data_IF_275061470826
#
_entry.id   IF_275061470826
#
_cell.length_a   1.000
_cell.length_b   1.000
_cell.length_c   1.000
_cell.angle_alpha   90.00
_cell.angle_beta   90.00
_cell.angle_gamma   90.00
#
_symmetry.space_group_name_H-M   'P 1'
#
loop_
_entity.id
_entity.type
_entity.pdbx_description
1 polymer ?
#
# COMPACT_ATOMS: atom_id res chain seq x y z
N UNK A 1 -2.46 14.08 6.93
CA UNK A 1 -2.87 14.51 5.98
C UNK A 1 -4.99 14.42 5.86
N UNK A 2 -5.20 15.29 4.09
CA UNK A 2 -6.47 15.38 3.98
C UNK A 2 -6.77 14.97 3.05
N UNK A 3 -7.60 14.37 2.26
CA UNK A 3 -8.08 14.38 0.80
C UNK A 3 -9.23 15.42 0.97
N UNK A 4 -9.48 16.04 -0.71
CA UNK A 4 -10.62 16.78 -0.71
C UNK A 4 -10.98 16.79 -2.15
N UNK A 5 -12.25 16.73 -2.77
CA UNK A 5 -12.65 16.46 -3.82
C UNK A 5 -12.00 17.86 -4.74
N UNK A 6 -11.93 18.15 -6.07
CA UNK A 6 -11.43 19.05 -6.42
C UNK A 6 -12.58 20.71 -6.27
N UNK A 7 -14.10 20.22 -5.50
CA UNK A 7 -14.95 21.16 -5.31
C UNK A 7 -14.68 21.49 -3.97
N UNK A 8 -13.76 20.96 -3.01
CA UNK A 8 -13.23 21.30 -1.80
C UNK A 8 -14.50 20.62 -1.05
N UNK A 9 -14.83 19.13 -1.12
CA UNK A 9 -15.92 18.44 -0.01
C UNK A 9 -14.77 17.62 0.97
N UNK A 10 -14.37 16.98 2.00
CA UNK A 10 -13.87 16.64 2.50
C UNK A 10 -14.05 15.19 1.76
N UNK A 11 -13.37 14.55 1.78
CA UNK A 11 -12.68 13.06 1.63
C UNK A 11 -12.57 12.04 2.19
N UNK A 12 -11.39 12.46 3.33
CA UNK A 12 -10.71 11.53 4.26
C UNK A 12 -9.69 12.86 4.88
N UNK A 13 -9.35 12.10 5.92
CA UNK A 13 -8.34 12.92 6.98
C UNK A 13 -7.82 12.23 7.63
N UNK A 14 -6.33 11.91 8.30
CA UNK A 14 -5.82 11.19 8.64
C UNK A 14 -4.29 12.07 10.03
N UNK A 15 -4.96 12.01 10.96
CA UNK A 15 -4.32 12.30 12.32
C UNK A 15 -2.63 12.60 11.67
N UNK A 16 -1.76 13.13 12.21
CA UNK A 16 0.05 13.23 12.08
C UNK A 16 -0.01 13.73 13.29
N UNK A 17 1.59 13.24 13.85
CA UNK A 17 2.13 14.19 14.91
C UNK A 17 1.60 13.45 16.30
N UNK A 18 2.59 13.51 17.46
CA UNK A 18 2.96 13.22 18.63
C UNK A 18 1.57 13.95 20.10
N UNK A 19 2.56 13.73 20.70
CA UNK A 19 2.27 14.83 22.19
C UNK A 19 2.95 16.07 22.10
N UNK A 20 3.98 16.26 21.36
CA UNK A 20 4.57 17.47 21.79
C UNK A 20 4.55 17.86 20.12
N UNK A 21 5.62 19.36 19.88
CA UNK A 21 5.34 19.90 18.93
C UNK A 21 5.53 19.28 17.27
N UNK A 22 4.84 19.26 16.44
CA UNK A 22 4.88 18.88 15.42
C UNK A 22 4.33 19.71 14.13
N UNK A 23 5.63 19.65 13.24
CA UNK A 23 5.51 20.59 11.83
C UNK A 23 5.42 20.11 10.44
N UNK A 24 4.57 20.21 9.54
CA UNK A 24 4.77 20.00 8.20
C UNK A 24 5.11 20.10 7.50
N UNK A 25 5.80 19.70 6.65
CA UNK A 25 6.68 20.76 5.58
C UNK A 25 6.40 20.94 4.14
N UNK A 26 5.67 18.90 3.54
CA UNK A 26 5.45 19.51 2.37
C UNK A 26 4.26 18.02 2.37
N UNK A 27 3.81 18.10 1.63
CA UNK A 27 2.95 16.75 0.73
C UNK A 27 3.12 16.23 -0.64
N UNK A 28 2.99 15.05 -1.30
CA UNK A 28 2.88 15.03 -2.33
C UNK A 28 2.43 13.47 -2.99
N UNK A 29 2.24 13.35 -3.82
CA UNK A 29 1.64 11.73 -4.21
C UNK A 29 2.31 11.38 -5.54
N UNK A 30 2.75 10.02 -5.94
CA UNK A 30 3.36 9.30 -7.44
C UNK A 30 1.80 9.10 -7.60
N UNK A 31 2.59 8.83 -9.02
CA UNK A 31 1.23 8.51 -10.24
C UNK A 31 0.76 7.15 -9.78
N UNK A 32 1.07 6.35 -8.68
CA UNK A 32 0.26 5.26 -7.58
C UNK A 32 -0.77 5.85 -7.11
N UNK A 33 -1.03 6.50 -6.74
CA UNK A 33 -1.33 7.40 -5.46
C UNK A 33 -1.06 7.05 -4.01
N UNK A 34 0.07 6.79 -3.98
CA UNK A 34 1.10 6.77 -2.20
C UNK A 34 0.76 8.42 -2.35
N UNK A 35 0.90 8.51 -0.76
CA UNK A 35 1.21 9.72 -0.44
C UNK A 35 2.22 9.95 0.45
N UNK A 36 3.06 11.24 0.14
CA UNK A 36 4.50 11.16 0.91
C UNK A 36 4.28 12.80 1.57
N UNK A 37 5.17 12.60 2.74
CA UNK A 37 4.48 14.18 3.76
C UNK A 37 6.02 14.01 4.39
N UNK A 38 6.47 15.06 4.38
CA UNK A 38 7.53 15.48 5.32
C UNK A 38 7.32 16.45 6.31
N UNK A 39 8.40 16.88 7.22
CA UNK A 39 8.17 17.45 8.21
C UNK A 39 9.10 17.19 9.45
N UNK A 40 8.91 17.94 10.88
CA UNK A 40 9.44 17.76 12.14
C UNK A 40 8.20 16.94 13.08
N UNK A 41 9.06 16.46 14.42
CA UNK A 41 7.98 16.05 15.53
C UNK A 41 9.29 16.09 16.76
N UNK A 42 8.75 16.50 18.07
CA UNK A 42 10.16 16.52 19.22
C UNK A 42 9.17 15.04 20.22
N UNK A 43 8.08 14.54 19.82
CA UNK A 43 7.76 13.57 20.84
C UNK A 43 8.98 12.06 20.80
N UNK A 44 8.84 11.46 22.35
CA UNK A 44 9.02 10.45 21.01
C UNK A 44 8.91 9.19 20.50
N UNK A 45 7.66 9.37 20.19
CA UNK A 45 7.00 8.54 19.40
C UNK A 45 5.72 9.65 18.66
N UNK A 46 5.47 9.87 17.28
CA UNK A 46 4.67 9.99 16.17
C UNK A 46 3.79 9.45 15.51
N UNK A 47 2.36 9.70 15.45
CA UNK A 47 1.53 8.57 14.31
C UNK A 47 1.35 9.07 13.19
N UNK A 48 1.12 8.91 11.90
CA UNK A 48 0.89 9.24 10.72
C UNK A 48 -0.39 8.20 10.09
N UNK A 49 -2.06 8.46 10.80
CA UNK A 49 -2.21 6.97 10.78
C UNK A 49 -1.99 5.98 11.43
N UNK A 50 -1.95 4.69 10.08
CA UNK A 50 -1.24 3.42 10.96
C UNK A 50 -0.22 3.30 11.11
N UNK A 51 1.05 4.17 10.27
CA UNK A 51 2.12 4.47 10.02
C UNK A 51 2.70 5.31 11.73
N UNK A 52 3.41 4.25 12.36
CA UNK A 52 4.33 4.54 13.41
C UNK A 52 5.72 5.21 13.87
N UNK A 53 6.28 6.39 14.08
CA UNK A 53 7.42 7.02 13.74
C UNK A 53 7.57 6.93 15.07
N UNK A 54 9.36 6.39 15.42
CA UNK A 54 9.92 6.32 16.63
C UNK A 54 11.11 7.38 16.50
N UNK A 55 10.66 8.64 17.58
CA UNK A 55 11.95 9.73 17.53
C UNK A 55 13.45 8.57 18.48
N UNK A 56 14.41 8.63 17.89
CA UNK A 56 15.84 8.17 18.65
C UNK A 56 16.46 8.84 19.38
N UNK A 57 16.25 10.26 19.62
CA UNK A 57 16.12 10.78 20.41
C UNK A 57 15.88 11.31 21.65
N UNK A 58 16.07 11.81 22.82
CA UNK A 58 15.21 12.08 23.94
C UNK A 58 13.72 13.20 23.75
N UNK A 59 12.78 12.76 24.54
CA UNK A 59 11.81 13.89 24.39
C UNK A 59 12.10 15.43 24.19
N UNK A 60 11.83 16.24 23.18
CA UNK A 60 11.81 17.37 23.50
C UNK A 60 13.30 17.46 22.24
N UNK A 61 13.90 16.63 21.61
CA UNK A 61 14.73 16.64 20.73
C UNK A 61 14.00 16.23 19.58
N UNK A 62 14.09 17.73 18.41
CA UNK A 62 13.15 17.63 17.22
C UNK A 62 13.67 16.74 15.93
N UNK A 63 13.19 15.89 15.33
CA UNK A 63 13.62 14.71 14.53
C UNK A 63 12.71 14.80 13.18
N UNK A 64 12.70 15.22 11.97
CA UNK A 64 12.69 15.06 10.73
C UNK A 64 11.93 13.71 10.01
N UNK A 65 10.86 13.66 9.25
CA UNK A 65 10.47 12.35 9.37
C UNK A 65 9.98 12.78 7.22
N UNK A 66 10.32 11.69 6.98
CA UNK A 66 9.35 11.49 5.60
C UNK A 66 8.34 9.61 6.00
N UNK A 67 7.10 10.60 6.16
CA UNK A 67 6.04 9.35 6.25
C UNK A 67 6.01 8.90 4.46
N UNK A 68 5.47 7.79 4.39
CA UNK A 68 4.83 7.15 3.41
C UNK A 68 3.58 6.61 3.44
N UNK A 69 2.19 6.89 2.85
CA UNK A 69 0.96 5.89 3.41
C UNK A 69 0.62 5.34 1.67
N UNK A 70 0.50 4.00 1.61
CA UNK A 70 0.07 3.33 0.64
C UNK A 70 -0.73 3.43 0.16
N UNK A 71 -1.01 3.38 -1.28
CA UNK A 71 -2.27 3.66 -2.01
C UNK A 71 -3.07 2.35 -1.97
N UNK A 72 -4.24 1.91 -1.79
CA UNK A 72 -5.24 0.98 -1.88
C UNK A 72 -5.58 1.28 -3.40
N UNK A 73 -5.32 -0.41 -4.23
CA UNK A 73 -5.83 -0.55 -5.54
C UNK A 73 -7.12 -1.17 -6.14
N UNK A 74 -7.73 -0.69 -6.70
CA UNK A 74 -9.00 -1.38 -7.61
C UNK A 74 -9.14 -1.26 -8.83
N UNK A 75 -9.13 -3.09 -9.44
CA UNK A 75 -9.51 -2.97 -10.73
C UNK A 75 -10.71 -3.53 -10.69
N UNK A 76 -10.92 -2.37 -11.75
CA UNK A 76 -12.72 -2.74 -12.02
C UNK A 76 -13.01 -3.17 -13.41
N UNK A 77 -12.32 -2.57 -14.31
CA UNK A 77 -12.29 -2.86 -15.88
C UNK A 77 -10.87 -3.55 -16.61
N UNK A 78 -10.63 -4.52 -17.32
CA UNK A 78 -9.55 -4.93 -17.41
C UNK A 78 -8.95 -4.28 -18.83
N UNK A 79 -7.06 -3.82 -18.07
CA UNK A 79 -6.44 -3.42 -18.88
C UNK A 79 -4.94 -3.26 -18.29
N UNK A 80 -4.29 -3.89 -17.74
CA UNK A 80 -2.98 -3.75 -17.30
C UNK A 80 -2.79 -3.06 -16.01
N UNK A 81 -2.94 -3.72 -15.10
CA UNK A 81 -2.25 -3.25 -13.53
C UNK A 81 -1.44 -2.33 -13.20
N UNK A 82 -1.06 -1.32 -12.98
CA UNK A 82 -0.09 -0.60 -12.31
C UNK A 82 0.12 -1.39 -11.34
N UNK A 83 1.54 -2.15 -11.81
CA UNK A 83 2.25 -2.76 -10.91
C UNK A 83 3.32 -1.92 -9.91
N UNK A 84 3.48 -2.41 -8.49
CA UNK A 84 3.72 -1.22 -7.16
C UNK A 84 3.66 -1.63 -6.12
N UNK A 85 4.12 -1.33 -5.09
CA UNK A 85 3.55 -1.25 -3.49
C UNK A 85 2.30 -0.74 -3.05
N UNK A 86 1.22 -1.57 -2.72
CA UNK A 86 0.00 -1.49 -2.26
C UNK A 86 -0.34 -1.49 -0.96
N UNK A 87 -1.06 -0.69 -0.10
CA UNK A 87 -1.64 -1.18 0.90
C UNK A 87 -2.75 -2.52 0.30
N UNK A 88 -3.78 -2.22 0.06
CA UNK A 88 -4.89 -2.90 -0.15
C UNK A 88 -5.19 -3.19 -1.81
N UNK A 89 -4.96 -4.66 -2.49
CA UNK A 89 -5.33 -4.66 -3.80
C UNK A 89 -6.78 -5.24 -3.72
N UNK A 90 -7.86 -5.25 -4.46
CA UNK A 90 -8.54 -5.54 -4.59
C UNK A 90 -8.94 -5.87 -6.09
N UNK A 91 -9.57 -7.00 -6.67
CA UNK A 91 -9.41 -7.21 -8.13
C UNK A 91 -11.59 -7.53 -7.96
N UNK A 92 -11.95 -6.84 -8.72
CA UNK A 92 -13.27 -6.52 -8.79
C UNK A 92 -13.82 -7.88 -9.29
N UNK A 93 -15.46 -8.09 -8.85
CA UNK A 93 -16.23 -9.42 -10.03
C UNK A 93 -15.91 -8.88 -11.92
N UNK A 94 -15.54 -7.40 -12.30
CA UNK A 94 -15.51 -7.36 -13.24
C UNK A 94 -14.04 -7.17 -13.43
N UNK A 95 -12.98 -6.95 -12.61
CA UNK A 95 -11.61 -7.36 -13.64
C UNK A 95 -10.98 -7.93 -13.23
N UNK A 96 -10.40 -7.68 -14.49
CA UNK A 96 -9.38 -8.87 -15.22
C UNK A 96 -8.04 -8.13 -15.61
N UNK A 97 -7.05 -8.48 -14.86
CA UNK A 97 -5.37 -7.93 -14.92
C UNK A 97 -4.89 -8.92 -15.36
N UNK A 98 -3.73 -8.48 -16.05
CA UNK A 98 -2.24 -9.43 -15.92
C UNK A 98 -1.00 -8.55 -15.33
N UNK A 99 -0.15 -9.17 -14.69
CA UNK A 99 0.72 -8.79 -14.02
C UNK A 99 2.33 -8.20 -14.96
N UNK A 100 2.74 -6.54 -15.49
CA UNK A 100 3.48 -6.09 -16.05
C UNK A 100 4.79 -6.42 -15.59
N UNK A 101 5.01 -6.87 -14.12
CA UNK A 101 5.65 -6.66 -12.91
C UNK A 101 5.25 -7.09 -11.75
N UNK A 102 6.41 -6.74 -10.70
CA UNK A 102 5.90 -7.25 -9.39
C UNK A 102 5.06 -6.70 -8.67
N UNK A 103 4.14 -7.12 -7.90
CA UNK A 103 2.94 -7.02 -7.00
C UNK A 103 3.34 -6.45 -5.18
N UNK A 104 3.30 -5.72 -4.54
CA UNK A 104 3.63 -5.61 -3.33
C UNK A 104 2.26 -5.37 -2.42
N UNK A 105 1.71 -6.45 -2.16
CA UNK A 105 0.09 -5.57 -1.25
C UNK A 105 1.10 -6.20 0.33
N UNK A 106 0.80 -4.79 0.66
CA UNK A 106 1.06 -5.03 2.54
C UNK A 106 -0.52 -5.16 3.32
N UNK A 107 -1.27 -5.02 3.01
CA UNK A 107 -2.56 -5.11 3.68
C UNK A 107 -3.50 -6.60 3.50
N UNK A 108 -4.41 -6.74 2.72
CA UNK A 108 -5.64 -7.52 1.77
C UNK A 108 -5.21 -7.69 0.75
N UNK A 109 -4.87 -8.70 -0.28
CA UNK A 109 -5.23 -8.82 -1.40
C UNK A 109 -6.25 -9.04 -1.82
N UNK A 110 -7.00 -9.27 -2.27
CA UNK A 110 -8.92 -9.72 -2.69
C UNK A 110 -9.02 -9.89 -3.80
N UNK A 111 -9.26 -10.53 -4.38
CA UNK A 111 -9.62 -11.49 -6.00
C UNK A 111 -11.71 -11.88 -5.71
N UNK A 112 -12.17 -10.85 -6.12
CA UNK A 112 -13.61 -11.44 -5.60
C UNK A 112 -14.20 -11.94 -6.88
N UNK A 113 -15.51 -12.56 -6.71
CA UNK A 113 -16.10 -13.78 -7.43
C UNK A 113 -16.35 -13.06 -8.97
N UNK A 114 -15.81 -13.77 -9.88
CA UNK A 114 -15.63 -13.16 -11.25
C UNK A 114 -14.68 -12.49 -11.94
N UNK A 115 -13.67 -11.79 -10.84
CA UNK A 115 -12.64 -11.00 -10.66
C UNK A 115 -11.28 -12.30 -11.13
N UNK A 116 -10.48 -12.08 -12.00
CA UNK A 116 -9.00 -12.39 -12.76
C UNK A 116 -7.96 -11.50 -12.21
N UNK A 117 -7.64 -12.24 -11.60
CA UNK A 117 -5.62 -12.10 -11.59
C UNK A 117 -4.72 -13.16 -12.03
N UNK A 118 -3.84 -12.45 -13.23
CA UNK A 118 -2.73 -13.31 -14.00
C UNK A 118 -1.47 -12.90 -13.68
N UNK A 119 -0.50 -13.34 -12.53
CA UNK A 119 0.61 -12.73 -11.88
C UNK A 119 1.70 -13.17 -13.40
N UNK A 120 1.93 -13.48 -14.45
CA UNK A 120 2.42 -13.71 -15.51
C UNK A 120 3.43 -14.23 -15.08
N UNK A 121 3.83 -15.01 -14.13
CA UNK A 121 5.01 -14.96 -13.41
C UNK A 121 5.86 -13.95 -12.80
N UNK A 122 5.22 -13.45 -12.19
CA UNK A 122 5.77 -11.91 -11.15
C UNK A 122 5.37 -12.68 -10.27
N UNK A 123 6.81 -11.71 -9.29
CA UNK A 123 5.94 -11.96 -7.70
C UNK A 123 4.93 -11.28 -7.08
N UNK A 124 4.69 -11.84 -6.75
CA UNK A 124 3.38 -11.07 -5.56
C UNK A 124 3.70 -11.58 -4.19
N UNK A 125 3.93 -10.15 -3.78
CA UNK A 125 4.70 -10.41 -2.28
C UNK A 125 4.11 -9.70 -1.47
N UNK A 126 4.33 -9.47 -0.05
CA UNK A 126 4.02 -8.49 0.82
C UNK A 126 3.80 -8.93 2.21
N UNK A 127 3.90 -8.30 3.30
CA UNK A 127 3.42 -8.94 4.62
C UNK A 127 1.80 -8.86 4.77
N UNK A 128 0.82 -8.85 3.52
CA UNK A 128 -0.37 -8.88 3.48
C UNK A 128 -1.30 -10.31 3.71
N UNK A 129 -2.00 -10.71 3.43
CA UNK A 129 -3.58 -11.56 3.43
C UNK A 129 -3.92 -11.79 1.99
N UNK A 130 -4.01 -12.73 1.54
CA UNK A 130 -4.50 -13.39 0.74
C UNK A 130 -6.20 -13.83 0.34
N UNK A 131 -7.08 -12.92 -0.18
CA UNK A 131 -8.44 -14.03 -0.25
C UNK A 131 -8.56 -13.64 -1.60
N UNK A 132 -9.08 -14.88 -2.02
CA UNK A 132 -9.88 -15.60 -3.19
C UNK A 132 -11.28 -15.92 -3.08
N UNK A 133 -12.36 -15.53 -3.55
CA UNK A 133 -13.90 -15.59 -3.37
C UNK A 133 -13.96 -16.81 -4.32
N UNK A 134 -14.92 -17.49 -3.87
CA UNK A 134 -15.33 -18.45 -4.52
C UNK A 134 -16.03 -18.10 -5.98
N UNK A 135 -15.50 -19.04 -6.98
CA UNK A 135 -16.02 -17.82 -8.30
C UNK A 135 -14.50 -17.03 -8.77
N UNK A 136 -13.66 -16.33 -7.92
CA UNK A 136 -12.67 -16.00 -8.40
C UNK A 136 -11.54 -16.57 -9.15
N UNK A 137 -11.33 -16.11 -10.04
CA UNK A 137 -9.98 -16.89 -10.76
C UNK A 137 -8.65 -16.24 -10.87
N UNK A 138 -7.12 -17.36 -10.29
CA UNK A 138 -6.16 -16.49 -10.00
C UNK A 138 -5.00 -17.56 -11.08
N UNK A 139 -4.55 -17.25 -11.87
CA UNK A 139 -3.66 -17.53 -12.90
C UNK A 139 -2.01 -17.80 -12.30
N UNK A 140 -1.94 -18.36 -11.92
CA UNK A 140 -0.43 -18.35 -11.40
C UNK A 140 0.75 -19.19 -12.58
N UNK A 141 1.83 -18.62 -12.94
CA UNK A 141 2.84 -19.82 -13.58
C UNK A 141 3.56 -20.53 -12.68
N UNK A 142 3.58 -20.67 -11.39
CA UNK A 142 4.34 -21.26 -10.40
C UNK A 142 3.39 -21.40 -8.72
N UNK A 143 3.18 -22.65 -8.26
CA UNK A 143 2.15 -22.54 -7.15
C UNK A 143 3.06 -21.68 -5.73
N UNK A 144 4.56 -21.72 -6.05
CA UNK A 144 5.50 -20.62 -5.04
C UNK A 144 4.80 -19.58 -4.78
N UNK A 145 4.38 -18.77 -5.81
CA UNK A 145 4.00 -17.05 -6.24
C UNK A 145 3.16 -16.53 -4.72
N UNK A 146 2.68 -17.73 -3.55
CA UNK A 146 1.29 -17.11 -2.75
C UNK A 146 1.97 -17.28 -1.62
N UNK A 147 2.74 -17.89 -1.05
CA UNK A 147 3.56 -18.24 -0.04
C UNK A 147 3.74 -16.89 0.90
N UNK A 148 3.22 -16.99 2.17
CA UNK A 148 3.34 -16.02 3.25
C UNK A 148 4.83 -15.81 3.86
N UNK A 149 5.83 -16.56 3.63
CA UNK A 149 7.23 -16.43 3.89
C UNK A 149 8.24 -17.86 2.78
N UNK A 150 9.06 -16.47 2.10
CA UNK A 150 10.27 -17.12 1.37
C UNK A 150 11.46 -16.12 1.16
N UNK A 151 12.56 -17.17 1.54
CA UNK A 151 13.95 -16.58 1.09
C UNK A 151 14.55 -17.17 0.17
N UNK A 152 15.26 -16.39 -0.75
CA UNK A 152 16.29 -16.30 -2.09
C UNK A 152 15.66 -17.78 -2.60
N UNK A 153 15.36 -17.59 -4.34
CA UNK A 153 15.39 -18.36 -5.28
C UNK A 153 16.89 -19.70 -5.29
N UNK A 154 16.79 -20.95 -5.36
CA UNK A 154 17.74 -21.75 -5.54
C UNK A 154 16.86 -23.10 -6.72
N UNK A 155 17.21 -23.12 -8.10
CA UNK A 155 17.88 -24.18 -7.98
C UNK A 155 18.65 -24.14 -9.70
N UNK A 156 19.08 -25.61 -9.65
CA UNK A 156 19.82 -25.89 -10.81
C UNK A 156 19.82 -25.28 -12.18
#
# INVERSE_FOLDING_TARGET
>A
MAKLTTSGAWLSAVRAGGSLDDNGYGVGSDITGNLYATGSYSSASAAFGSIGLSNPGSPGYTTSFLARSLADLVVNTGSQMSTGVYNNVTITSTGSTTLSSFLVANGVLTVQSGGTLNSNCQPITGAGSFVLAAGGTLGICHAQGIASTGPAAQCK
#
